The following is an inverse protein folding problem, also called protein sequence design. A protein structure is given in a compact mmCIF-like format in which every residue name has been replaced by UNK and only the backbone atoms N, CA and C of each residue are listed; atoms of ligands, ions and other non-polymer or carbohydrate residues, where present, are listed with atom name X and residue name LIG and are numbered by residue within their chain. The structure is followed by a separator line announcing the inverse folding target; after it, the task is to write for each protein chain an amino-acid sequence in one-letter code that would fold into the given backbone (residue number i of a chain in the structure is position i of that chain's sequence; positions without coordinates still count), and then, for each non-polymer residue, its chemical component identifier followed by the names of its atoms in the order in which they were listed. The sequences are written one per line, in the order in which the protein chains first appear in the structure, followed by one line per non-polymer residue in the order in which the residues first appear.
data_IF_077006398113
#
_entry.id   IF_077006398113
#
_cell.length_a   1.000
_cell.length_b   1.000
_cell.length_c   1.000
_cell.angle_alpha   90.00
_cell.angle_beta   90.00
_cell.angle_gamma   90.00
#
_symmetry.space_group_name_H-M   'P 1'
#
loop_
_entity.id
_entity.type
_entity.pdbx_description
1 polymer ?
#
# COMPACT_ATOMS: atom_id res chain seq x y z
N UNK A 1 5.76 5.36 -11.18
CA UNK A 1 4.44 6.22 -11.60
C UNK A 1 4.39 6.84 -10.39
N UNK A 2 3.66 8.48 -10.15
CA UNK A 2 2.95 9.10 -9.22
C UNK A 2 1.46 8.49 -8.88
N UNK A 3 1.24 8.27 -8.14
CA UNK A 3 -0.31 8.33 -7.85
C UNK A 3 -0.96 9.04 -7.48
N UNK A 4 -2.40 9.04 -7.14
CA UNK A 4 -2.83 10.11 -6.58
C UNK A 4 -2.98 10.07 -5.12
N UNK A 5 -2.58 9.01 -4.50
CA UNK A 5 -2.17 9.27 -3.35
C UNK A 5 -1.12 10.04 -2.86
N UNK A 6 0.35 9.64 -4.08
CA UNK A 6 0.78 10.54 -3.79
C UNK A 6 0.64 12.21 -3.76
N UNK A 7 0.18 12.77 -4.79
CA UNK A 7 -0.48 13.66 -5.02
C UNK A 7 -0.72 14.26 -4.14
N UNK A 8 -2.14 13.61 -3.02
CA UNK A 8 -2.22 14.03 -1.55
C UNK A 8 -1.82 14.36 -0.96
N UNK A 9 -0.36 13.49 -0.77
CA UNK A 9 0.64 13.80 0.18
C UNK A 9 0.89 15.15 -0.13
N UNK A 10 1.71 15.08 -1.51
CA UNK A 10 2.87 16.11 -1.65
C UNK A 10 1.50 17.54 -1.64
N UNK A 11 0.32 17.70 -2.01
CA UNK A 11 -0.23 18.95 -1.71
C UNK A 11 -0.66 18.96 -0.57
N UNK A 12 -0.66 18.06 0.42
CA UNK A 12 -1.24 18.18 2.31
C UNK A 12 0.34 18.86 2.61
N UNK A 13 1.81 18.21 2.17
CA UNK A 13 2.10 18.83 2.57
C UNK A 13 2.63 20.41 2.38
N UNK A 14 2.43 20.87 0.95
CA UNK A 14 2.49 22.28 0.20
C UNK A 14 1.59 23.11 0.79
N UNK A 15 0.62 22.62 0.94
CA UNK A 15 -0.59 23.72 1.64
C UNK A 15 -0.52 23.35 3.19
N UNK A 16 -0.09 22.65 4.30
CA UNK A 16 0.59 22.73 5.42
C UNK A 16 1.42 23.43 5.57
N UNK A 17 2.59 23.62 4.91
CA UNK A 17 3.98 24.08 5.25
C UNK A 17 3.40 25.69 4.91
N UNK A 18 2.89 25.85 3.66
CA UNK A 18 2.40 27.46 3.25
C UNK A 18 1.54 27.81 4.65
N UNK A 19 0.21 26.95 4.88
CA UNK A 19 -0.46 27.67 6.04
C UNK A 19 0.39 27.96 7.24
N UNK A 20 1.27 26.87 7.77
CA UNK A 20 2.45 27.11 8.70
C UNK A 20 3.09 27.79 8.94
N UNK A 21 3.93 28.50 7.61
CA UNK A 21 4.59 29.47 7.43
C UNK A 21 3.99 30.87 7.75
N UNK A 22 2.66 31.40 7.06
CA UNK A 22 2.14 31.80 7.13
C UNK A 22 1.58 32.31 8.71
N UNK A 23 0.91 31.32 9.29
CA UNK A 23 0.24 31.72 10.17
C UNK A 23 1.91 31.97 11.58
N UNK A 24 2.68 31.34 11.41
CA UNK A 24 4.02 31.58 12.47
C UNK A 24 4.57 32.35 11.89
N UNK A 25 4.74 33.24 10.66
CA UNK A 25 5.32 34.17 10.65
C UNK A 25 4.57 35.67 10.81
N UNK A 26 3.12 35.74 11.17
CA UNK A 26 2.37 36.52 11.36
C UNK A 26 2.40 36.45 13.04
N UNK A 27 3.02 35.35 14.02
CA UNK A 27 2.61 35.04 15.41
C UNK A 27 4.16 35.66 15.75
N UNK A 28 5.26 35.29 15.24
CA UNK A 28 6.70 35.20 15.71
C UNK A 28 7.56 35.69 14.50
N UNK A 29 7.30 36.52 13.49
CA UNK A 29 8.11 37.25 12.45
C UNK A 29 8.98 35.82 11.74
N UNK A 30 10.40 36.11 11.35
CA UNK A 30 10.71 34.68 10.76
C UNK A 30 10.74 33.73 11.14
N UNK A 31 11.48 34.01 12.54
CA UNK A 31 11.58 32.37 13.11
C UNK A 31 10.03 31.51 13.42
N UNK A 32 9.03 32.22 13.61
CA UNK A 32 7.49 31.64 13.62
C UNK A 32 7.24 31.06 12.50
N UNK A 33 7.45 31.83 11.01
CA UNK A 33 7.46 31.54 9.99
C UNK A 33 8.06 30.13 9.56
N UNK A 34 9.43 29.92 10.00
CA UNK A 34 9.87 28.98 9.66
C UNK A 34 9.60 27.59 10.47
N UNK A 35 9.49 28.00 11.64
CA UNK A 35 8.81 26.81 12.57
C UNK A 35 7.72 26.03 11.92
N UNK A 36 6.43 27.24 12.37
CA UNK A 36 5.53 26.77 11.72
C UNK A 36 5.57 26.46 10.16
N UNK A 37 6.10 26.79 9.06
CA UNK A 37 6.25 26.00 7.95
C UNK A 37 7.19 24.26 8.16
N UNK A 38 7.45 24.45 9.26
CA UNK A 38 8.00 22.75 9.40
C UNK A 38 7.01 22.07 9.72
N UNK A 39 6.21 22.17 10.87
CA UNK A 39 5.19 21.84 11.74
C UNK A 39 4.20 21.28 11.08
N UNK A 40 4.17 22.60 10.26
CA UNK A 40 3.01 22.80 8.80
C UNK A 40 3.01 21.28 7.77
N UNK A 41 4.44 21.52 7.17
CA UNK A 41 4.95 20.41 6.34
C UNK A 41 4.61 18.94 7.03
N UNK A 42 5.46 18.66 8.18
CA UNK A 42 5.31 17.80 8.43
C UNK A 42 3.59 17.47 8.71
N UNK A 43 2.62 18.12 9.87
CA UNK A 43 1.10 17.91 9.55
C UNK A 43 0.42 17.56 8.52
N UNK A 44 0.93 18.06 7.45
CA UNK A 44 0.05 18.38 6.05
C UNK A 44 0.25 17.09 5.26
N UNK A 45 1.83 16.32 5.06
CA UNK A 45 2.51 15.26 4.59
C UNK A 45 1.79 14.12 5.84
N UNK A 46 1.66 13.95 6.94
CA UNK A 46 0.59 13.06 7.63
C UNK A 46 -0.64 12.85 7.89
N UNK A 47 -1.60 14.10 6.87
CA UNK A 47 -2.64 14.30 6.92
C UNK A 47 -2.95 14.19 5.25
N UNK A 48 -1.85 14.09 4.15
CA UNK A 48 -2.52 13.69 2.97
C UNK A 48 -1.75 12.03 2.78
N UNK A 49 -1.53 10.98 3.77
CA UNK A 49 -1.33 10.03 3.89
C UNK A 49 -2.49 9.34 4.58
N UNK A 50 -3.54 10.33 5.23
CA UNK A 50 -4.62 9.48 5.57
C UNK A 50 -5.68 8.56 4.78
N UNK A 51 -6.13 9.52 3.54
CA UNK A 51 -7.19 8.55 2.19
C UNK A 51 -6.34 7.45 2.18
N UNK A 52 -4.74 6.71 2.01
CA UNK A 52 -4.19 5.79 1.73
C UNK A 52 -4.78 4.77 2.64
N UNK A 53 -4.25 5.45 4.38
CA UNK A 53 -4.51 4.81 5.48
C UNK A 53 -6.23 4.17 5.71
N UNK A 54 -7.13 4.95 5.29
CA UNK A 54 -7.86 4.95 5.76
C UNK A 54 -8.73 3.66 3.99
N UNK A 55 -8.21 3.85 2.72
CA UNK A 55 -8.57 2.96 2.15
C UNK A 55 -7.90 1.45 2.31
N UNK A 56 -7.26 1.36 2.69
CA UNK A 56 -6.24 0.22 2.95
C UNK A 56 -6.52 -0.75 4.13
N UNK A 57 -7.11 0.26 5.26
CA UNK A 57 -7.78 -0.11 6.36
C UNK A 57 -9.07 -0.86 6.00
N UNK A 58 -9.95 -0.28 5.37
CA UNK A 58 -11.38 -0.84 4.79
C UNK A 58 -11.02 -2.07 3.71
N UNK A 59 -10.05 -2.14 3.03
CA UNK A 59 -9.65 -3.19 2.33
C UNK A 59 -9.76 -4.19 2.78
N UNK A 60 -8.79 -3.88 4.11
CA UNK A 60 -8.49 -5.07 5.18
C UNK A 60 -9.26 -5.59 5.71
N UNK A 61 -10.65 -4.69 6.10
CA UNK A 61 -11.40 -4.99 6.83
C UNK A 61 -12.43 -5.69 6.08
N UNK A 62 -12.57 -5.36 4.86
CA UNK A 62 -13.42 -6.20 3.60
C UNK A 62 -12.74 -7.38 3.33
N UNK A 63 -11.86 -7.56 3.16
CA UNK A 63 -10.60 -9.08 2.98
C UNK A 63 -11.03 -10.02 4.59
N UNK A 64 -10.90 -9.17 5.73
CA UNK A 64 -10.90 -9.97 7.23
C UNK A 64 -12.66 -10.95 7.01
N UNK A 65 -13.85 -10.27 6.01
CA UNK A 65 -14.65 -10.53 6.91
C UNK A 65 -15.11 -11.89 5.33
N UNK A 66 -14.49 -11.62 4.19
CA UNK A 66 -14.68 -12.54 3.31
C UNK A 66 -14.22 -14.24 3.71
N UNK A 67 -15.04 -14.91 3.07
CA UNK A 67 -15.14 -16.25 3.22
C UNK A 67 -13.84 -16.58 2.64
N UNK A 68 -13.32 -17.94 3.14
CA UNK A 68 -12.14 -18.78 2.20
C UNK A 68 -12.02 -18.75 0.58
N UNK A 69 -13.26 -19.17 0.44
CA UNK A 69 -13.82 -19.35 -1.27
C UNK A 69 -14.18 -18.22 -1.67
N UNK A 70 -14.22 -17.22 -0.79
CA UNK A 70 -14.27 -15.81 -1.88
C UNK A 70 -12.90 -14.97 -2.43
N UNK A 71 -12.64 -15.38 -0.57
CA UNK A 71 -10.93 -15.10 -0.58
C UNK A 71 -10.27 -15.79 -2.03
N UNK A 72 -10.47 -17.23 -2.29
CA UNK A 72 -9.72 -17.76 -3.57
C UNK A 72 -10.28 -17.22 -4.82
N UNK A 73 -11.92 -17.05 -4.66
CA UNK A 73 -11.88 -16.48 -6.04
C UNK A 73 -12.03 -14.97 -6.33
N UNK A 74 -11.20 -14.14 -5.81
CA UNK A 74 -10.52 -12.47 -5.39
C UNK A 74 -9.50 -13.04 -5.82
N UNK A 75 -8.62 -13.82 -5.25
CA UNK A 75 -7.25 -14.00 -5.86
C UNK A 75 -7.11 -14.24 -7.01
N UNK A 76 -7.95 -15.11 -8.17
CA UNK A 76 -7.57 -15.42 -9.29
C UNK A 76 -8.30 -13.85 -9.98
N UNK A 77 -9.30 -13.07 -10.02
CA UNK A 77 -10.08 -12.28 -10.47
C UNK A 77 -8.95 -11.20 -10.12
N UNK A 78 -8.15 -10.52 -8.94
CA UNK A 78 -7.99 -9.71 -8.18
C UNK A 78 -6.55 -9.45 -7.72
N UNK A 79 -5.42 -10.32 -8.97
CA UNK A 79 -4.22 -10.62 -8.92
C UNK A 79 -3.13 -9.58 -8.39
N UNK A 80 -3.55 -8.07 -8.14
CA UNK A 80 -2.61 -6.66 -7.74
C UNK A 80 -2.87 -6.53 -5.83
N UNK A 81 -4.30 -7.84 -5.59
CA UNK A 81 -4.19 -8.36 -4.20
C UNK A 81 -4.04 -9.25 -3.81
N UNK A 82 -3.29 -10.03 -4.73
CA UNK A 82 -2.60 -11.32 -4.52
C UNK A 82 -1.84 -11.28 -3.18
N UNK A 83 -1.24 -10.77 -2.92
CA UNK A 83 -0.12 -10.46 -1.23
C UNK A 83 -0.94 -10.20 -0.32
N UNK A 84 -2.05 -9.64 -0.54
CA UNK A 84 -2.75 -9.58 1.19
C UNK A 84 -3.74 -10.21 0.77
N UNK A 85 -4.82 -11.07 -0.20
CA UNK A 85 -5.50 -12.37 0.04
C UNK A 85 -4.71 -13.49 0.64
N UNK A 86 -3.32 -13.81 0.29
CA UNK A 86 -2.57 -14.72 0.76
C UNK A 86 -2.02 -14.65 1.99
N UNK A 87 -1.65 -13.03 2.38
CA UNK A 87 -1.60 -13.05 3.88
C UNK A 87 -2.87 -13.22 4.56
N UNK A 88 -3.89 -12.67 4.20
CA UNK A 88 -5.48 -13.19 4.72
C UNK A 88 -5.59 -14.58 5.18
N UNK A 89 -5.43 -15.41 4.15
CA UNK A 89 -5.35 -17.15 4.18
C UNK A 89 -4.45 -17.34 4.76
N UNK A 90 -3.03 -17.09 5.26
CA UNK A 90 -2.22 -17.72 6.25
C UNK A 90 -2.91 -16.98 7.62
N UNK A 91 -3.04 -15.86 7.75
CA UNK A 91 -3.59 -15.64 9.16
C UNK A 91 -4.90 -16.39 9.42
N UNK A 92 -5.52 -16.71 8.37
CA UNK A 92 -6.51 -18.02 9.07
C UNK A 92 -6.35 -18.91 9.11
N UNK A 93 -4.61 -19.47 9.02
CA UNK A 93 -4.10 -20.90 9.23
C UNK A 93 -4.53 -21.74 8.18
N UNK A 94 -4.91 -21.10 6.70
CA UNK A 94 -5.13 -22.17 5.58
C UNK A 94 -3.62 -22.50 4.98
N UNK A 95 -3.48 -23.56 4.59
CA UNK A 95 -2.08 -23.97 3.71
C UNK A 95 -2.29 -23.37 2.36
N UNK A 96 -1.05 -22.47 2.24
CA UNK A 96 -0.89 -21.93 1.26
C UNK A 96 -0.40 -22.41 -0.17
N UNK A 97 0.42 -23.88 0.04
CA UNK A 97 0.85 -24.27 -1.12
C UNK A 97 0.14 -25.11 -2.19
N UNK A 98 -0.64 -25.28 -2.23
CA UNK A 98 -1.91 -25.06 -3.15
C UNK A 98 -1.75 -23.65 -3.78
N UNK A 99 -1.63 -22.89 -3.64
CA UNK A 99 -1.22 -21.57 -4.42
C UNK A 99 -0.28 -21.22 -5.04
N UNK A 100 0.80 -22.50 -4.98
CA UNK A 100 1.95 -21.92 -5.20
C UNK A 100 2.29 -22.08 -6.88
N UNK A 101 1.55 -23.35 -7.72
CA UNK A 101 1.30 -23.29 -9.07
C UNK A 101 1.04 -22.46 -9.76
N UNK A 102 -0.38 -21.58 -9.05
CA UNK A 102 -0.59 -20.31 -9.85
C UNK A 102 -0.08 -19.36 -9.85
N UNK A 103 0.87 -19.05 -8.83
CA UNK A 103 2.00 -17.97 -8.78
C UNK A 103 3.09 -18.18 -9.16
N UNK A 104 3.67 -19.63 -10.01
CA UNK A 104 4.48 -19.91 -10.92
C UNK A 104 3.53 -19.33 -12.18
N UNK A 105 2.60 -19.92 -12.84
CA UNK A 105 1.91 -19.58 -13.93
C UNK A 105 1.46 -18.21 -13.85
N UNK A 106 1.57 -17.54 -12.96
CA UNK A 106 1.49 -16.33 -12.82
C UNK A 106 2.78 -15.24 -13.88
N UNK A 107 3.93 -15.44 -13.24
CA UNK A 107 5.70 -15.72 -13.11
C UNK A 107 5.81 -15.83 -14.96
N UNK A 108 4.91 -16.58 -15.63
CA UNK A 108 5.64 -17.01 -16.88
C UNK A 108 3.97 -16.51 -17.85
N UNK A 109 3.17 -15.81 -17.35
CA UNK A 109 1.72 -15.82 -17.91
C UNK A 109 2.28 -13.98 -19.11
N UNK A 110 2.01 -13.86 -20.04
CA UNK A 110 2.02 -12.38 -20.63
C UNK A 110 1.98 -11.09 -20.17
N UNK A 111 1.11 -11.43 -19.05
CA UNK A 111 0.55 -9.86 -18.32
C UNK A 111 1.59 -9.50 -17.87
N UNK A 112 2.31 -8.14 -17.82
CA UNK A 112 3.38 -7.73 -17.06
C UNK A 112 2.92 -7.60 -15.95
N UNK A 113 1.73 -7.35 -15.29
CA UNK A 113 0.85 -6.87 -14.15
C UNK A 113 0.91 -8.23 -13.17
N UNK A 114 0.40 -9.74 -14.11
CA UNK A 114 0.54 -10.92 -13.38
C UNK A 114 2.18 -10.87 -13.02
N UNK A 115 2.71 -11.10 -13.70
CA UNK A 115 4.77 -11.26 -13.84
C UNK A 115 5.06 -10.94 -12.67
N UNK A 116 4.59 -9.30 -12.35
CA UNK A 116 4.96 -8.40 -11.15
C UNK A 116 4.64 -9.07 -9.77
N UNK A 117 3.04 -8.76 -9.80
CA UNK A 117 2.41 -9.65 -8.68
C UNK A 117 2.39 -10.92 -8.46
N UNK A 118 2.82 -11.60 -9.36
CA UNK A 118 3.39 -13.24 -9.04
C UNK A 118 4.60 -13.44 -8.40
N UNK A 119 5.66 -12.71 -9.49
CA UNK A 119 7.03 -12.59 -8.49
C UNK A 119 6.85 -11.63 -6.92
N UNK A 120 6.07 -10.97 -6.26
CA UNK A 120 6.03 -10.55 -5.19
C UNK A 120 5.77 -11.32 -4.71
N UNK A 121 4.00 -12.17 -4.69
CA UNK A 121 3.58 -13.10 -3.75
C UNK A 121 4.70 -14.29 -3.70
N UNK A 122 5.36 -14.68 -4.37
CA UNK A 122 5.91 -15.79 -4.30
C UNK A 122 7.66 -15.52 -3.64
N UNK A 123 7.67 -14.56 -3.65
CA UNK A 123 9.14 -13.51 -2.48
C UNK A 123 8.30 -13.63 -1.16
N UNK A 124 7.53 -13.55 -0.82
CA UNK A 124 7.08 -12.80 0.10
C UNK A 124 6.58 -14.62 0.83
N UNK A 125 5.84 -15.54 -0.20
CA UNK A 125 5.02 -16.53 0.89
C UNK A 125 6.15 -17.52 1.08
N UNK A 126 7.16 -17.87 -0.77
CA UNK A 126 7.64 -19.06 -1.03
C UNK A 126 8.33 -18.55 -1.10
N UNK A 127 9.84 -17.89 -0.25
CA UNK A 127 10.79 -17.46 -0.10
C UNK A 127 11.95 -18.59 -0.83
N UNK A 128 12.09 -20.07 -0.65
CA UNK A 128 12.48 -20.96 -0.94
C UNK A 128 12.39 -21.10 -2.45
N UNK A 129 11.67 -21.02 -2.75
CA UNK A 129 11.27 -21.51 -4.42
C UNK A 129 11.64 -19.90 -5.47
N UNK A 130 10.89 -18.39 -4.14
CA UNK A 130 12.06 -17.21 -5.41
C UNK A 130 13.28 -16.97 -5.39
N UNK A 131 14.06 -18.19 -4.92
CA UNK A 131 15.39 -18.21 -4.71
C UNK A 131 15.98 -19.27 -5.79
N UNK A 132 15.52 -20.01 -6.29
CA UNK A 132 15.52 -21.13 -7.22
C UNK A 132 15.43 -20.14 -8.70
N UNK A 133 14.12 -18.99 -8.31
CA UNK A 133 14.11 -18.91 -10.05
C UNK A 133 15.00 -17.67 -10.07
N UNK A 134 15.87 -17.33 -9.71
CA UNK A 134 16.97 -16.22 -10.09
C UNK A 134 17.87 -16.23 -11.17
#
# INVERSE_FOLDING_TARGET
MVTVFDMARIMGAAIGAGLGMGVGHVEAGLIGGIVGGVLGLLVGERLGRLPLFLARRQLSKELSRATVAELERRLVEECFLSHLILAELQRRGVDLAPYEPLLLDWIHSDSPMRQQFGRVSLQIFFPQRAATLK
#
